data_IF_284837141053
#
_entry.id   IF_284837141053
#
_cell.length_a   1.000
_cell.length_b   1.000
_cell.length_c   1.000
_cell.angle_alpha   90.00
_cell.angle_beta   90.00
_cell.angle_gamma   90.00
#
_symmetry.space_group_name_H-M   'P 1'
#
loop_
_entity.id
_entity.type
_entity.pdbx_description
1 polymer ?
#
# COMPACT_ATOMS: atom_id res chain seq x y z
N UNK A 1 14.39 66.28 -12.70
CA UNK A 1 14.23 65.06 -13.87
C UNK A 1 15.65 63.76 -13.47
N UNK A 2 16.69 64.25 -12.84
CA UNK A 2 17.76 64.11 -12.81
C UNK A 2 17.78 62.90 -11.49
N UNK A 3 16.80 63.16 -10.81
CA UNK A 3 16.69 62.08 -9.25
C UNK A 3 15.63 61.18 -9.67
N UNK A 4 14.92 61.01 -10.84
CA UNK A 4 14.06 60.43 -10.74
C UNK A 4 14.88 58.75 -11.21
N UNK A 5 15.68 59.46 -12.44
CA UNK A 5 16.55 58.70 -13.35
C UNK A 5 17.37 57.71 -12.22
N UNK A 6 18.12 58.21 -10.94
CA UNK A 6 18.72 57.80 -10.09
C UNK A 6 18.10 56.61 -9.09
N UNK A 7 16.94 56.71 -9.46
CA UNK A 7 16.07 56.00 -8.47
C UNK A 7 15.58 54.24 -8.81
N UNK A 8 15.48 54.90 -10.60
CA UNK A 8 15.34 53.76 -11.16
C UNK A 8 16.54 52.87 -11.36
N UNK A 9 17.70 53.36 -11.49
CA UNK A 9 19.03 52.74 -11.91
C UNK A 9 19.39 52.05 -10.11
N UNK A 10 18.57 52.39 -9.25
CA UNK A 10 18.83 51.43 -8.16
C UNK A 10 18.18 50.27 -7.64
N UNK A 11 16.48 50.62 -8.30
CA UNK A 11 15.80 49.48 -8.23
C UNK A 11 16.07 48.23 -9.21
N UNK A 12 16.53 48.82 -10.12
CA UNK A 12 16.87 47.77 -11.26
C UNK A 12 18.54 46.74 -10.89
N UNK A 13 19.00 47.07 -10.24
CA UNK A 13 20.58 46.66 -9.38
C UNK A 13 19.72 45.84 -8.26
N UNK A 14 18.89 46.48 -7.73
CA UNK A 14 18.35 45.28 -6.39
C UNK A 14 17.50 44.24 -6.82
N UNK A 15 17.56 44.28 -8.41
CA UNK A 15 16.41 42.98 -8.63
C UNK A 15 17.96 41.72 -9.62
N UNK A 16 19.00 42.07 -9.70
CA UNK A 16 19.74 41.13 -10.29
C UNK A 16 20.25 40.37 -9.09
N UNK A 17 20.15 40.44 -7.87
CA UNK A 17 21.12 40.21 -6.60
C UNK A 17 19.94 38.97 -5.81
N UNK A 18 18.82 38.86 -6.65
CA UNK A 18 17.78 37.58 -6.26
C UNK A 18 17.82 36.59 -6.52
N UNK A 19 18.88 35.94 -7.37
CA UNK A 19 19.39 34.27 -7.67
C UNK A 19 20.40 33.78 -7.30
N UNK A 20 20.45 33.56 -6.20
CA UNK A 20 21.00 32.14 -5.89
C UNK A 20 19.99 31.25 -6.39
N UNK A 21 20.69 30.52 -7.53
CA UNK A 21 19.85 29.47 -8.02
C UNK A 21 20.43 28.27 -5.99
N UNK A 22 19.30 28.03 -5.60
CA UNK A 22 19.23 26.92 -4.72
C UNK A 22 19.43 25.75 -5.16
N UNK A 23 20.58 25.24 -5.31
CA UNK A 23 20.99 23.97 -6.02
C UNK A 23 20.09 22.54 -4.82
N UNK A 24 18.64 23.56 -5.33
CA UNK A 24 18.00 22.10 -4.71
C UNK A 24 17.85 20.81 -5.44
N UNK A 25 18.40 19.81 -5.09
CA UNK A 25 18.15 18.30 -5.23
C UNK A 25 17.70 18.26 -6.38
N UNK A 26 17.65 17.42 -7.92
CA UNK A 26 16.81 17.44 -8.60
C UNK A 26 15.32 16.66 -8.13
N UNK A 27 14.52 17.71 -8.12
CA UNK A 27 12.87 16.82 -7.62
C UNK A 27 12.17 16.66 -8.59
N UNK A 28 11.58 15.38 -8.91
CA UNK A 28 10.30 14.81 -9.83
C UNK A 28 9.14 15.59 -8.81
N UNK A 29 8.32 16.01 -9.59
CA UNK A 29 7.00 16.00 -9.97
C UNK A 29 5.68 16.02 -11.37
N UNK A 30 5.69 14.61 -11.91
CA UNK A 30 4.75 14.52 -12.51
C UNK A 30 4.21 13.26 -12.66
N UNK A 31 2.98 13.49 -13.47
CA UNK A 31 1.83 12.60 -13.04
C UNK A 31 1.54 11.95 -15.02
N UNK A 32 1.57 10.67 -14.57
CA UNK A 32 1.84 9.48 -15.48
C UNK A 32 0.03 8.82 -15.66
N UNK A 33 -0.06 8.86 -16.83
CA UNK A 33 -1.31 7.77 -16.97
C UNK A 33 -1.19 6.29 -17.36
N UNK A 34 -2.27 4.80 -16.66
CA UNK A 34 -1.83 4.69 -17.84
C UNK A 34 -3.43 3.56 -18.32
N UNK A 35 -3.61 3.96 -19.40
CA UNK A 35 -4.69 3.34 -20.46
C UNK A 35 -5.01 1.85 -20.31
N UNK A 36 -5.72 1.46 -20.13
CA UNK A 36 -5.71 -0.32 -20.23
C UNK A 36 -7.02 -0.60 -19.94
N UNK A 37 -7.63 -1.87 -20.73
CA UNK A 37 -9.01 -2.45 -20.67
C UNK A 37 -10.32 -1.22 -19.85
N UNK A 38 -9.76 0.00 -20.40
CA UNK A 38 -11.37 0.71 -19.82
C UNK A 38 -11.35 1.13 -18.42
N UNK A 39 -9.98 0.67 -17.99
CA UNK A 39 -9.25 1.65 -16.70
C UNK A 39 -8.10 2.85 -17.28
N UNK A 40 -8.67 4.24 -16.72
CA UNK A 40 -7.76 5.17 -17.00
C UNK A 40 -6.92 5.36 -15.38
N UNK A 41 -6.01 5.10 -14.53
CA UNK A 41 -4.93 5.12 -13.78
C UNK A 41 -3.82 5.79 -13.44
N UNK A 42 -4.16 7.05 -12.49
CA UNK A 42 -3.27 8.08 -12.31
C UNK A 42 -1.78 7.28 -11.59
N UNK A 43 -0.67 7.92 -11.70
CA UNK A 43 0.95 7.50 -11.44
C UNK A 43 1.38 8.53 -10.95
N UNK A 44 1.09 9.10 -9.83
CA UNK A 44 1.99 10.53 -9.17
C UNK A 44 3.46 9.81 -8.57
N UNK A 45 4.62 10.70 -9.68
CA UNK A 45 5.48 10.48 -9.15
C UNK A 45 5.93 11.66 -8.57
N UNK A 46 6.54 11.50 -7.22
CA UNK A 46 7.29 13.05 -6.18
C UNK A 46 8.52 12.43 -5.48
N UNK A 47 9.33 13.18 -5.54
CA UNK A 47 10.46 12.91 -4.66
C UNK A 47 12.03 13.73 -5.12
N UNK A 48 12.46 13.36 -4.57
CA UNK A 48 14.43 12.89 -5.35
C UNK A 48 14.58 11.96 -6.38
N UNK A 49 15.25 12.84 -7.03
CA UNK A 49 15.48 11.92 -8.63
C UNK A 49 16.92 11.69 -8.77
N UNK A 50 17.31 11.64 -7.24
CA UNK A 50 18.64 10.86 -6.47
C UNK A 50 18.27 10.32 -5.70
N UNK A 51 18.76 8.98 -5.33
CA UNK A 51 19.76 7.94 -6.67
C UNK A 51 19.42 7.16 -7.62
N UNK A 52 17.84 7.85 -8.12
CA UNK A 52 17.61 7.11 -9.27
C UNK A 52 16.90 5.38 -8.65
N UNK A 53 16.00 5.78 -7.19
CA UNK A 53 15.61 4.91 -6.69
C UNK A 53 13.62 5.45 -6.66
N UNK A 54 12.68 4.45 -7.36
CA UNK A 54 11.55 4.58 -7.16
C UNK A 54 11.01 3.79 -6.37
N UNK A 55 10.34 3.97 -5.29
CA UNK A 55 9.21 3.31 -4.48
C UNK A 55 7.92 2.95 -5.00
N UNK A 56 7.10 2.24 -5.78
CA UNK A 56 5.90 2.04 -6.00
C UNK A 56 5.15 1.82 -4.89
N UNK A 57 4.15 3.01 -4.37
CA UNK A 57 3.23 2.71 -3.46
C UNK A 57 2.29 1.59 -3.85
N UNK A 58 1.81 0.52 -3.45
CA UNK A 58 0.66 0.07 -4.07
C UNK A 58 -0.30 -0.02 -2.92
N UNK A 59 -1.40 0.38 -2.94
CA UNK A 59 -2.20 1.25 -1.92
C UNK A 59 -3.40 -0.16 -1.40
N UNK A 60 -3.84 -0.18 0.15
CA UNK A 60 -4.99 -1.15 0.21
C UNK A 60 -6.08 -1.35 -0.42
N UNK A 61 -7.38 -2.14 0.00
CA UNK A 61 -8.68 -1.63 0.21
C UNK A 61 -9.33 -2.97 -0.09
N UNK A 62 -9.58 -3.57 -1.48
CA UNK A 62 -9.69 -3.03 -2.44
C UNK A 62 -10.63 -1.83 -3.09
N UNK A 63 -9.93 -0.55 -3.67
CA UNK A 63 -10.83 0.73 -4.05
C UNK A 63 -10.47 1.72 -3.19
N UNK A 64 -9.08 1.96 -2.10
CA UNK A 64 -8.77 2.68 -1.37
C UNK A 64 -7.94 3.76 -2.72
N UNK A 65 -6.98 4.43 -2.31
CA UNK A 65 -6.56 5.84 -2.75
C UNK A 65 -4.81 5.98 -2.63
N UNK A 66 -3.98 5.68 -3.27
CA UNK A 66 -2.52 6.17 -3.23
C UNK A 66 -2.08 7.73 -2.60
N UNK A 67 -2.85 8.56 -3.37
CA UNK A 67 -2.45 9.81 -2.83
C UNK A 67 -3.01 10.54 -1.22
N UNK A 68 -4.19 9.28 -0.64
CA UNK A 68 -4.70 9.93 0.65
C UNK A 68 -3.62 9.33 1.60
N UNK A 69 -2.83 8.31 1.61
CA UNK A 69 -1.32 7.84 2.00
C UNK A 69 -0.19 8.79 1.79
N UNK A 70 0.19 9.76 0.96
CA UNK A 70 1.02 10.77 1.18
C UNK A 70 1.31 11.71 1.95
N UNK A 71 0.54 11.92 2.83
CA UNK A 71 0.54 12.21 4.21
C UNK A 71 1.83 11.78 5.06
N UNK A 72 1.54 10.61 4.89
CA UNK A 72 1.92 9.37 6.27
C UNK A 72 3.40 9.09 5.23
N UNK A 73 3.83 9.18 3.83
CA UNK A 73 4.41 8.76 3.49
C UNK A 73 5.88 9.94 3.16
N UNK A 74 5.25 11.16 2.68
CA UNK A 74 6.36 12.15 1.95
C UNK A 74 7.19 12.19 2.24
N UNK A 75 7.81 12.15 3.69
CA UNK A 75 8.97 12.18 4.16
C UNK A 75 9.94 11.15 2.96
N UNK A 76 9.79 10.12 2.79
CA UNK A 76 10.40 9.36 1.68
C UNK A 76 10.75 10.29 0.34
N UNK A 77 10.17 10.65 0.05
CA UNK A 77 10.53 11.46 -1.12
C UNK A 77 11.22 12.55 -1.00
N UNK A 78 12.19 12.73 0.34
CA UNK A 78 13.11 13.12 0.39
C UNK A 78 14.56 12.42 -0.02
N UNK A 79 14.34 11.10 0.38
CA UNK A 79 15.54 10.17 -0.19
C UNK A 79 15.07 9.71 -1.43
N UNK A 80 14.04 9.48 -2.51
CA UNK A 80 13.79 8.47 -3.40
C UNK A 80 12.51 9.06 -4.38
N UNK A 81 12.20 8.33 -5.49
CA UNK A 81 10.93 8.97 -6.14
C UNK A 81 10.08 8.20 -5.60
N UNK A 82 8.94 8.82 -4.82
CA UNK A 82 7.49 7.84 -5.00
C UNK A 82 6.94 7.97 -5.97
N UNK A 83 6.12 6.93 -6.36
CA UNK A 83 5.18 6.56 -6.93
C UNK A 83 4.24 5.95 -6.49
N UNK A 84 2.83 7.09 -6.36
CA UNK A 84 1.55 6.63 -5.88
C UNK A 84 0.58 6.26 -6.65
N UNK A 85 0.23 5.15 -7.12
CA UNK A 85 -0.80 4.72 -8.04
C UNK A 85 -2.19 4.69 -7.71
N UNK A 86 -2.86 4.97 -8.33
CA UNK A 86 -4.16 4.56 -7.87
C UNK A 86 -4.27 3.54 -8.75
N UNK A 87 -5.04 2.18 -7.96
CA UNK A 87 -5.76 0.83 -8.82
C UNK A 87 -6.97 1.20 -9.49
N UNK A 88 -7.32 0.29 -10.68
CA UNK A 88 -8.49 0.07 -11.33
C UNK A 88 -9.45 0.18 -10.54
N UNK A 89 -10.76 1.41 -10.78
CA UNK A 89 -11.56 1.40 -9.81
C UNK A 89 -11.58 2.19 -8.19
N UNK A 90 -10.27 2.63 -8.23
CA UNK A 90 -9.67 3.35 -6.59
C UNK A 90 -9.44 4.87 -6.87
N UNK A 91 -9.47 5.45 -6.08
CA UNK A 91 -9.01 6.88 -5.41
C UNK A 91 -9.52 7.68 -7.30
N UNK A 92 -8.59 7.81 -8.05
CA UNK A 92 -9.16 9.32 -8.77
C UNK A 92 -8.82 8.13 -10.39
N UNK A 93 -9.46 7.43 -10.24
CA UNK A 93 -9.08 5.91 -11.24
C UNK A 93 -10.24 6.48 -11.91
N UNK A 94 -10.79 6.49 -13.37
CA UNK A 94 -11.60 6.95 -13.75
C UNK A 94 -11.67 5.56 -15.23
N UNK A 95 -12.09 5.82 -16.09
CA UNK A 95 -13.10 5.08 -17.08
C UNK A 95 -14.46 4.45 -17.43
N UNK A 96 -14.48 3.33 -18.03
CA UNK A 96 -15.83 2.48 -18.13
C UNK A 96 -15.13 1.47 -17.93
N UNK A 97 -15.11 0.98 -16.55
CA UNK A 97 -14.45 -0.76 -16.60
C UNK A 97 -15.18 -1.73 -16.78
N UNK A 98 -15.04 -2.57 -17.37
CA UNK A 98 -15.50 -3.78 -17.55
C UNK A 98 -15.79 -4.81 -15.27
N UNK A 99 -16.94 -5.01 -14.87
CA UNK A 99 -16.63 -5.26 -13.80
C UNK A 99 -16.04 -7.07 -14.03
N UNK A 100 -15.81 -7.54 -15.13
CA UNK A 100 -15.55 -8.77 -15.28
C UNK A 100 -13.76 -9.06 -15.10
N UNK A 101 -13.07 -7.23 -15.44
CA UNK A 101 -11.76 -7.41 -15.11
C UNK A 101 -11.35 -7.32 -13.73
N UNK A 102 -12.33 -7.10 -13.06
CA UNK A 102 -11.94 -6.92 -11.20
C UNK A 102 -11.47 -8.31 -10.76
N UNK A 103 -10.22 -8.74 -10.96
CA UNK A 103 -9.85 -10.29 -10.79
C UNK A 103 -8.57 -10.01 -10.50
N UNK A 104 -7.71 -10.98 -9.70
CA UNK A 104 -6.31 -10.29 -9.41
C UNK A 104 -5.18 -10.77 -10.57
N UNK A 105 -5.58 -11.25 -11.77
CA UNK A 105 -5.22 -11.63 -13.14
C UNK A 105 -5.10 -10.13 -13.82
N UNK A 106 -6.12 -9.38 -13.57
CA UNK A 106 -5.83 -8.10 -13.98
C UNK A 106 -5.36 -6.92 -12.95
N UNK A 107 -5.22 -6.83 -11.99
CA UNK A 107 -4.55 -6.05 -11.54
C UNK A 107 -3.44 -6.45 -11.24
N UNK A 108 -2.96 -7.30 -11.23
CA UNK A 108 -1.14 -8.04 -11.78
C UNK A 108 -0.60 -7.98 -13.20
N UNK A 109 -1.85 -7.56 -14.09
CA UNK A 109 -1.39 -7.22 -15.54
C UNK A 109 -1.28 -5.63 -15.44
N UNK A 110 -2.15 -5.21 -14.55
CA UNK A 110 -1.92 -3.48 -14.53
C UNK A 110 -0.67 -3.19 -13.71
N UNK A 111 -0.43 -3.68 -12.74
CA UNK A 111 0.70 -3.56 -12.05
C UNK A 111 2.26 -3.29 -12.99
N UNK A 112 2.09 -4.90 -13.75
CA UNK A 112 3.07 -4.95 -14.42
C UNK A 112 3.36 -4.01 -15.55
N UNK A 113 2.25 -3.55 -16.20
CA UNK A 113 1.88 -1.94 -16.90
C UNK A 113 2.43 -0.49 -16.46
N UNK A 114 2.22 -0.73 -15.08
CA UNK A 114 2.48 0.44 -14.13
C UNK A 114 4.20 0.86 -13.86
N UNK A 115 4.86 -0.72 -13.77
CA UNK A 115 6.40 -1.39 -13.71
C UNK A 115 6.85 -0.07 -15.05
N UNK A 116 6.26 -0.96 -16.25
CA UNK A 116 7.06 -0.94 -17.43
C UNK A 116 6.40 0.68 -17.87
N UNK A 117 5.67 1.79 -17.16
CA UNK A 117 5.50 2.67 -17.33
C UNK A 117 6.85 3.20 -16.64
N UNK A 118 6.81 3.07 -15.58
CA UNK A 118 7.79 4.10 -14.77
C UNK A 118 9.14 3.35 -15.31
N UNK A 119 9.63 2.24 -15.71
CA UNK A 119 10.63 1.98 -16.13
C UNK A 119 11.38 2.64 -17.35
N UNK A 120 10.09 3.00 -18.31
CA UNK A 120 9.95 3.80 -20.06
C UNK A 120 10.59 5.05 -19.78
N UNK A 121 9.58 5.49 -18.36
CA UNK A 121 10.03 6.99 -17.82
C UNK A 121 11.53 7.21 -17.50
N UNK A 122 11.64 6.70 -16.38
CA UNK A 122 12.66 6.52 -15.77
C UNK A 122 13.76 5.31 -15.70
N UNK A 123 14.48 4.92 -16.88
CA UNK A 123 15.17 3.73 -17.45
C UNK A 123 16.54 3.36 -16.74
N UNK A 124 17.13 4.42 -16.10
CA UNK A 124 18.11 4.13 -14.76
C UNK A 124 17.87 3.97 -13.67
N UNK A 125 16.21 3.92 -13.13
CA UNK A 125 15.88 3.80 -11.79
C UNK A 125 15.78 2.08 -11.33
N UNK A 126 15.81 1.80 -10.13
CA UNK A 126 15.66 0.88 -9.69
C UNK A 126 14.36 1.18 -8.69
N UNK A 127 13.65 0.02 -8.65
CA UNK A 127 11.95 0.21 -9.20
C UNK A 127 11.85 -0.72 -7.38
N UNK A 128 11.86 -0.43 -6.43
CA UNK A 128 10.99 -1.35 -5.19
C UNK A 128 9.08 -1.05 -5.17
N UNK A 129 8.50 -2.08 -4.28
CA UNK A 129 7.13 -1.93 -4.06
C UNK A 129 7.31 -1.98 -2.88
N UNK A 130 6.12 -0.79 -2.44
CA UNK A 130 5.92 -0.34 -0.69
C UNK A 130 4.47 -1.10 -1.00
N UNK A 131 3.95 -2.43 -0.46
CA UNK A 131 2.64 -2.59 -0.90
C UNK A 131 2.08 -3.29 0.63
N UNK A 132 0.58 -2.20 0.68
CA UNK A 132 -0.03 -2.55 1.71
C UNK A 132 -1.37 -3.01 2.11
N UNK A 133 -1.28 -3.91 2.62
CA UNK A 133 -2.68 -4.58 2.99
C UNK A 133 -3.39 -5.51 1.85
N UNK A 134 -4.42 -5.38 0.90
CA UNK A 134 -4.54 -6.07 -0.36
C UNK A 134 -3.75 -5.17 -1.64
N UNK A 135 -2.80 -4.08 -1.24
CA UNK A 135 -2.09 -4.16 -2.12
C UNK A 135 -0.77 -5.02 -2.01
N UNK A 136 -0.43 -6.23 -0.99
CA UNK A 136 0.54 -7.28 -0.65
C UNK A 136 0.03 -8.01 -1.76
N UNK A 137 -1.75 -8.51 -1.71
CA UNK A 137 -1.83 -9.43 -2.98
C UNK A 137 -1.57 -9.42 -3.72
N UNK A 138 -1.72 -8.11 -4.66
CA UNK A 138 -1.20 -7.53 -6.00
C UNK A 138 0.58 -8.02 -6.10
N UNK A 139 0.99 -7.49 -5.04
CA UNK A 139 2.77 -7.42 -5.33
C UNK A 139 2.63 -9.45 -5.53
N UNK A 140 2.33 -10.14 -4.49
CA UNK A 140 2.31 -11.27 -4.60
C UNK A 140 1.51 -11.93 -6.00
N UNK A 141 0.90 -11.68 -6.19
CA UNK A 141 -0.06 -11.88 -7.30
C UNK A 141 1.34 -11.39 -8.35
N UNK A 142 1.81 -10.17 -8.76
CA UNK A 142 3.15 -9.74 -9.70
C UNK A 142 4.15 -10.77 -9.46
N UNK A 143 4.96 -10.67 -8.35
CA UNK A 143 5.73 -11.41 -7.84
C UNK A 143 5.86 -13.06 -8.27
N UNK A 144 4.78 -13.49 -8.25
CA UNK A 144 5.22 -15.37 -8.66
C UNK A 144 4.13 -15.15 -10.13
N UNK A 145 4.17 -14.54 -10.64
CA UNK A 145 3.82 -14.39 -12.76
C UNK A 145 4.78 -14.45 -13.18
N UNK A 146 5.06 -15.13 -13.76
CA UNK A 146 6.24 -15.60 -15.00
C UNK A 146 7.83 -15.01 -14.21
N UNK A 147 8.35 -13.82 -15.05
CA UNK A 147 9.46 -13.53 -14.94
C UNK A 147 9.46 -12.20 -13.99
N UNK A 148 8.12 -11.84 -13.63
CA UNK A 148 7.72 -10.42 -13.27
C UNK A 148 8.43 -10.11 -12.37
N UNK A 149 9.47 -10.47 -11.38
CA UNK A 149 10.17 -10.44 -10.35
C UNK A 149 11.60 -9.47 -10.58
N UNK A 150 11.87 -9.97 -11.75
CA UNK A 150 12.93 -9.33 -12.42
C UNK A 150 13.09 -8.47 -12.66
N UNK A 151 11.70 -7.50 -12.85
CA UNK A 151 11.28 -5.97 -12.96
C UNK A 151 11.51 -4.97 -11.82
N UNK A 152 11.85 -5.59 -10.49
CA UNK A 152 12.11 -4.62 -9.46
C UNK A 152 13.11 -5.46 -8.74
N UNK A 153 13.71 -4.47 -7.96
CA UNK A 153 15.14 -4.98 -7.29
C UNK A 153 14.68 -5.21 -5.85
N UNK A 154 13.22 -5.02 -5.21
CA UNK A 154 13.16 -5.76 -4.32
C UNK A 154 11.32 -5.17 -3.67
N UNK A 155 10.78 -5.82 -2.73
CA UNK A 155 9.45 -5.44 -2.08
C UNK A 155 9.60 -5.75 -0.85
N UNK A 156 8.72 -4.11 -0.08
CA UNK A 156 8.10 -4.37 1.29
C UNK A 156 6.50 -4.62 1.30
N UNK A 157 6.19 -5.50 2.14
CA UNK A 157 5.17 -6.42 2.42
C UNK A 157 4.54 -5.58 3.23
N UNK A 158 3.72 -4.79 3.49
CA UNK A 158 2.98 -4.11 5.32
C UNK A 158 1.68 -4.94 5.38
N UNK A 159 1.38 -5.80 6.42
CA UNK A 159 -0.08 -6.29 6.69
C UNK A 159 -0.69 -6.98 5.78
N UNK A 160 -0.63 -7.71 5.28
CA UNK A 160 -1.04 -8.44 4.05
C UNK A 160 -0.87 -10.14 3.88
N UNK A 161 -1.65 -9.73 3.80
CA UNK A 161 -2.60 -11.85 3.27
C UNK A 161 -1.34 -12.31 2.46
N UNK A 162 -0.86 -13.66 2.02
CA UNK A 162 -0.72 -14.73 1.12
C UNK A 162 -1.82 -15.89 0.89
N UNK A 163 -2.58 -15.85 1.43
CA UNK A 163 -3.83 -17.08 1.49
C UNK A 163 -4.93 -16.30 2.55
N UNK A 164 -5.65 -16.19 1.63
CA UNK A 164 -7.64 -16.13 2.38
C UNK A 164 -7.87 -16.93 3.32
N UNK A 165 -7.31 -18.32 3.19
CA UNK A 165 -7.49 -19.15 4.40
C UNK A 165 -6.75 -19.11 5.65
N UNK A 166 -5.51 -19.04 5.41
CA UNK A 166 -4.36 -18.48 6.29
C UNK A 166 -5.05 -17.11 7.25
N UNK A 167 -5.02 -16.18 6.45
CA UNK A 167 -5.52 -15.09 6.76
C UNK A 167 -6.79 -15.50 7.62
N UNK A 168 -7.62 -15.99 7.24
CA UNK A 168 -9.03 -15.41 8.14
C UNK A 168 -9.06 -16.66 9.31
N UNK A 169 -8.32 -17.71 9.35
CA UNK A 169 -8.14 -18.69 10.58
C UNK A 169 -7.28 -18.00 11.21
N UNK A 170 -6.31 -17.03 10.79
CA UNK A 170 -5.34 -15.69 12.05
C UNK A 170 -6.14 -14.87 12.65
N UNK A 171 -7.09 -14.27 12.09
CA UNK A 171 -8.06 -13.50 12.25
C UNK A 171 -8.92 -14.36 13.48
N UNK A 172 -9.64 -15.61 13.29
CA UNK A 172 -10.39 -15.45 14.33
C UNK A 172 -9.56 -16.12 15.65
N UNK A 173 -8.33 -16.83 14.96
CA UNK A 173 -7.76 -16.96 16.19
C UNK A 173 -7.29 -15.62 17.18
N UNK A 174 -6.54 -14.91 16.73
CA UNK A 174 -6.35 -14.03 17.28
C UNK A 174 -7.63 -12.97 17.80
N UNK A 175 -8.94 -13.42 17.34
CA UNK A 175 -9.83 -12.89 17.89
C UNK A 175 -10.17 -13.94 18.99
N UNK A 176 -10.36 -14.95 18.70
CA UNK A 176 -10.32 -16.13 19.92
C UNK A 176 -9.47 -16.21 21.27
N UNK A 177 -8.26 -15.78 21.10
CA UNK A 177 -7.22 -14.96 21.93
C UNK A 177 -7.43 -13.62 22.83
N UNK A 178 -8.31 -12.53 21.97
CA UNK A 178 -8.27 -11.26 22.84
C UNK A 178 -9.79 -11.72 23.31
N UNK A 179 -11.17 -12.61 22.75
CA UNK A 179 -11.95 -13.10 23.73
C UNK A 179 -11.78 -13.08 25.07
N UNK A 180 -11.06 -14.48 25.22
CA UNK A 180 -10.50 -14.64 26.49
C UNK A 180 -9.70 -14.28 27.56
N UNK A 181 -8.64 -13.64 26.81
CA UNK A 181 -7.97 -12.23 27.38
C UNK A 181 -8.65 -11.57 28.34
N UNK A 182 -10.02 -10.87 27.63
CA UNK A 182 -10.85 -9.53 27.82
C UNK A 182 -11.98 -10.62 28.67
N UNK A 183 -12.03 -11.82 28.99
CA UNK A 183 -13.39 -12.35 29.31
C UNK A 183 -14.37 -12.07 28.64
N UNK A 184 -14.87 -12.32 27.57
CA UNK A 184 -15.91 -11.87 26.66
C UNK A 184 -16.14 -13.37 26.00
N UNK A 185 -17.59 -13.83 26.92
CA UNK A 185 -17.84 -15.22 26.74
C UNK A 185 -18.71 -15.46 25.23
N UNK A 186 -19.12 -13.85 25.37
CA UNK A 186 -20.23 -14.15 23.79
C UNK A 186 -19.17 -14.45 22.56
N UNK A 187 -18.03 -13.33 22.40
CA UNK A 187 -17.46 -13.68 21.40
C UNK A 187 -16.31 -14.66 21.62
N UNK A 188 -16.12 -15.60 22.47
CA UNK A 188 -15.49 -17.08 22.83
C UNK A 188 -16.71 -18.29 22.40
N UNK A 189 -17.59 -17.85 22.68
CA UNK A 189 -18.76 -18.85 22.49
C UNK A 189 -18.59 -18.96 20.42
N UNK A 190 -18.89 -17.09 20.14
CA UNK A 190 -19.60 -17.74 18.56
C UNK A 190 -17.75 -18.13 18.01
N UNK A 191 -16.83 -17.45 18.37
CA UNK A 191 -15.80 -17.85 17.45
C UNK A 191 -15.25 -19.32 17.73
N UNK A 192 -15.78 -20.43 18.92
CA UNK A 192 -15.16 -21.50 19.12
C UNK A 192 -16.81 -22.28 18.28
N UNK A 193 -17.62 -21.63 18.01
CA UNK A 193 -18.51 -22.36 16.97
C UNK A 193 -18.57 -22.31 15.78
N UNK A 194 -17.13 -21.10 15.54
CA UNK A 194 -17.00 -20.53 13.85
C UNK A 194 -15.82 -21.47 13.54
N UNK A 195 -15.35 -22.64 13.78
CA UNK A 195 -14.08 -22.68 13.00
C UNK A 195 -13.73 -22.59 12.08
N UNK A 196 -12.47 -22.16 11.75
CA UNK A 196 -11.95 -21.88 10.05
C UNK A 196 -11.28 -23.30 9.41
N UNK A 197 -11.48 -23.60 8.76
CA UNK A 197 -10.92 -24.43 8.02
C UNK A 197 -10.30 -24.64 6.85
N UNK A 198 -9.58 -25.22 5.48
CA UNK A 198 -9.17 -25.04 4.03
C UNK A 198 -10.43 -25.38 3.69
N UNK A 199 -10.58 -25.86 3.95
CA UNK A 199 -12.44 -26.49 3.34
C UNK A 199 -14.13 -25.99 3.57
N UNK A 200 -13.89 -25.23 4.67
CA UNK A 200 -14.89 -24.38 4.76
C UNK A 200 -15.08 -22.65 4.90
N UNK A 201 -13.93 -21.74 4.15
CA UNK A 201 -13.69 -20.99 3.68
C UNK A 201 -14.56 -20.31 2.98
N UNK A 202 -15.52 -20.98 2.11
CA UNK A 202 -16.66 -20.37 1.18
C UNK A 202 -18.01 -20.35 2.34
N UNK A 203 -18.26 -20.85 3.52
CA UNK A 203 -19.44 -21.36 3.75
C UNK A 203 -19.31 -20.82 5.50
N UNK A 204 -18.13 -20.54 6.22
CA UNK A 204 -17.69 -19.69 7.82
C UNK A 204 -18.53 -18.39 7.57
N UNK A 205 -18.87 -18.18 8.94
CA UNK A 205 -19.23 -16.85 8.95
C UNK A 205 -18.14 -15.89 9.26
N UNK A 206 -17.26 -15.34 8.10
CA UNK A 206 -16.09 -14.82 7.70
C UNK A 206 -16.67 -13.32 8.62
N UNK A 207 -17.79 -12.73 8.27
CA UNK A 207 -18.70 -10.96 8.56
C UNK A 207 -18.26 -11.09 10.22
N UNK A 208 -19.29 -12.50 10.76
CA UNK A 208 -19.03 -12.60 12.67
C UNK A 208 -17.81 -12.63 13.08
N UNK A 209 -17.07 -13.33 12.27
CA UNK A 209 -15.60 -13.16 13.10
C UNK A 209 -15.06 -11.58 13.01
N UNK A 210 -15.20 -11.23 11.65
CA UNK A 210 -14.29 -10.10 11.41
C UNK A 210 -15.02 -8.92 12.19
N UNK A 211 -15.86 -8.76 12.54
CA UNK A 211 -17.15 -7.87 13.44
C UNK A 211 -16.11 -8.02 14.86
N UNK A 212 -16.34 -9.53 15.17
CA UNK A 212 -15.94 -9.99 16.12
C UNK A 212 -14.61 -9.28 16.77
N UNK A 213 -13.17 -9.24 15.51
CA UNK A 213 -12.63 -8.90 15.36
C UNK A 213 -12.17 -7.47 15.40
N UNK A 214 -13.03 -6.78 15.17
CA UNK A 214 -13.41 -4.88 15.38
C UNK A 214 -13.91 -4.60 17.10
N UNK A 215 -14.75 -5.37 17.54
CA UNK A 215 -15.34 -5.42 18.54
C UNK A 215 -14.48 -5.47 19.68
N UNK A 216 -13.25 -6.40 19.75
CA UNK A 216 -11.94 -6.98 20.18
C UNK A 216 -10.54 -6.08 20.41
N UNK A 217 -11.24 -4.71 19.51
CA UNK A 217 -9.97 -3.81 19.70
C UNK A 217 -8.67 -3.81 17.94
N UNK A 218 -9.07 -5.08 17.57
CA UNK A 218 -8.18 -5.53 16.25
C UNK A 218 -8.01 -4.32 15.56
N UNK A 219 -8.70 -3.40 15.61
CA UNK A 219 -7.88 -2.11 14.52
C UNK A 219 -8.82 -0.65 15.06
N UNK A 220 -8.63 -0.49 16.21
CA UNK A 220 -9.21 0.42 16.93
C UNK A 220 -8.70 1.62 16.00
N UNK A 221 -7.39 2.24 16.12
CA UNK A 221 -6.75 3.11 15.12
C UNK A 221 -6.34 2.67 13.93
N UNK A 222 -7.85 3.58 13.01
CA UNK A 222 -7.70 3.14 11.33
C UNK A 222 -7.37 4.59 10.52
N UNK A 223 -7.24 4.37 9.31
CA UNK A 223 -7.05 5.46 8.73
C UNK A 223 -8.27 6.51 8.65
N UNK A 224 -9.57 5.68 8.49
CA UNK A 224 -10.76 6.42 8.31
C UNK A 224 -10.77 7.13 9.92
N UNK A 225 -10.97 7.20 10.98
CA UNK A 225 -10.72 7.52 12.15
C UNK A 225 -9.66 8.60 12.52
N UNK A 226 -8.95 8.90 11.63
CA UNK A 226 -7.57 9.97 11.29
C UNK A 226 -7.91 10.62 11.14
N UNK A 227 -8.63 12.29 11.44
CA UNK A 227 -9.19 12.74 10.73
C UNK A 227 -7.73 13.65 9.34
N UNK A 228 -6.62 13.90 9.98
CA UNK A 228 -5.63 14.30 8.73
C UNK A 228 -6.04 13.47 7.33
N UNK A 229 -5.91 12.02 8.11
CA UNK A 229 -6.39 11.25 6.55
C UNK A 229 -7.68 11.11 5.76
N UNK A 230 -8.84 11.67 6.36
CA UNK A 230 -9.87 12.32 6.00
C UNK A 230 -10.12 13.62 5.14
N UNK A 231 -9.24 14.57 6.27
CA UNK A 231 -8.94 15.75 5.33
C UNK A 231 -7.88 15.55 3.84
N UNK A 232 -7.13 14.86 3.91
CA UNK A 232 -5.85 14.75 3.02
C UNK A 232 -7.04 13.92 1.36
N UNK A 233 -7.80 13.00 2.10
CA UNK A 233 -8.39 11.94 1.20
C UNK A 233 -9.99 13.24 0.24
N UNK A 234 -10.41 13.65 1.31
CA UNK A 234 -11.61 15.01 0.52
C UNK A 234 -10.67 15.99 -0.18
N UNK A 235 -9.24 16.30 0.05
CA UNK A 235 -8.66 16.83 -1.47
C UNK A 235 -8.04 16.78 -1.99
N UNK A 236 -7.14 15.64 -2.04
CA UNK A 236 -6.25 15.08 -2.69
C UNK A 236 -6.74 13.71 -3.93
N UNK A 237 -8.57 13.06 -3.39
CA UNK A 237 -9.31 12.09 -4.29
C UNK A 237 -10.26 13.36 -5.04
N UNK A 238 -10.27 13.24 -5.95
CA UNK A 238 -11.16 14.24 -6.73
C UNK A 238 -12.42 13.48 -7.25
N UNK A 239 -12.63 12.70 -7.12
CA UNK A 239 -13.84 11.64 -7.10
C UNK A 239 -14.40 11.09 -5.06
N UNK A 240 -13.89 12.12 -4.11
CA UNK A 240 -13.96 11.74 -3.04
C UNK A 240 -15.82 10.60 -2.79
N UNK A 241 -16.57 11.39 -3.34
CA UNK A 241 -17.85 10.62 -3.37
C UNK A 241 -18.04 9.70 -4.17
N UNK A 242 -17.33 9.64 -5.70
CA UNK A 242 -17.65 8.47 -6.18
C UNK A 242 -16.16 7.32 -5.70
N UNK A 243 -15.21 7.75 -4.94
CA UNK A 243 -14.65 6.70 -4.46
C UNK A 243 -15.04 5.98 -3.28
N UNK A 244 -16.36 6.60 -2.33
CA UNK A 244 -16.95 5.50 -1.72
C UNK A 244 -17.71 4.40 -2.63
N UNK A 245 -18.40 5.31 -3.65
CA UNK A 245 -19.03 4.43 -4.53
C UNK A 245 -18.29 3.28 -5.33
N UNK A 246 -17.12 3.80 -5.59
CA UNK A 246 -16.25 2.81 -6.51
C UNK A 246 -15.29 1.73 -5.57
N UNK A 247 -15.05 2.37 -4.19
CA UNK A 247 -14.63 1.28 -3.12
C UNK A 247 -15.65 0.29 -2.56
N UNK A 248 -16.79 0.49 -2.58
CA UNK A 248 -18.06 -0.39 -2.39
C UNK A 248 -18.12 -1.12 -3.81
N UNK A 249 -18.26 -0.62 -4.57
CA UNK A 249 -18.43 -1.46 -5.94
C UNK A 249 -16.92 -2.43 -6.18
N UNK A 250 -15.77 -2.31 -5.94
CA UNK A 250 -14.48 -2.61 -5.98
C UNK A 250 -15.01 -3.95 -4.89
N UNK A 251 -15.10 -3.27 -3.28
CA UNK A 251 -15.48 -4.08 -1.97
C UNK A 251 -16.75 -5.27 -2.75
N UNK A 252 -17.60 -5.08 -3.09
CA UNK A 252 -18.83 -5.88 -3.98
C UNK A 252 -18.15 -7.01 -4.75
N UNK A 253 -17.32 -6.69 -5.75
CA UNK A 253 -16.73 -7.70 -6.87
C UNK A 253 -15.77 -8.33 -6.22
N UNK A 254 -15.44 -8.08 -4.91
CA UNK A 254 -13.62 -8.86 -5.12
C UNK A 254 -13.77 -9.36 -3.78
N UNK A 255 -14.57 -8.79 -2.64
CA UNK A 255 -14.92 -9.54 -1.46
C UNK A 255 -15.41 -10.98 -1.43
N UNK A 256 -16.43 -11.20 -1.88
CA UNK A 256 -17.51 -12.31 -1.99
C UNK A 256 -16.59 -13.56 -2.88
N UNK A 257 -15.70 -13.19 -4.08
CA UNK A 257 -15.74 -14.61 -5.05
C UNK A 257 -14.11 -14.53 -4.89
N UNK A 258 -13.57 -13.50 -5.25
CA UNK A 258 -12.25 -13.36 -6.05
C UNK A 258 -11.05 -13.71 -5.08
N UNK A 259 -11.36 -12.75 -3.67
CA UNK A 259 -10.31 -12.99 -2.44
C UNK A 259 -10.35 -14.45 -1.69
N UNK A 260 -11.46 -14.98 -1.54
CA UNK A 260 -11.70 -16.21 -0.89
C UNK A 260 -10.93 -17.60 -2.14
N UNK A 261 -10.32 -17.22 -3.37
CA UNK A 261 -9.14 -18.29 -4.12
C UNK A 261 -7.93 -17.91 -3.84
N UNK A 262 -7.62 -16.47 -2.99
CA UNK A 262 -6.34 -15.86 -2.90
C UNK A 262 -5.45 -16.77 -2.24
N UNK A 263 -4.39 -17.54 -3.17
CA UNK A 263 -3.41 -18.48 -2.59
C UNK A 263 -2.04 -18.46 -3.40
N UNK A 264 -1.35 -18.43 -2.51
CA UNK A 264 0.12 -18.24 -3.15
C UNK A 264 1.18 -18.99 -2.17
N UNK A 265 0.67 -19.11 -1.09
CA UNK A 265 1.91 -19.80 -0.12
C UNK A 265 2.87 -21.18 -0.63
N UNK A 266 2.08 -21.76 -1.78
CA UNK A 266 3.13 -22.58 -2.86
C UNK A 266 3.74 -22.10 -3.89
N UNK A 267 3.69 -20.51 -3.98
CA UNK A 267 4.37 -20.05 -5.15
C UNK A 267 5.48 -19.38 -4.31
N UNK A 268 5.40 -18.87 -3.14
CA UNK A 268 6.48 -18.09 -2.24
C UNK A 268 7.80 -18.37 -1.81
N UNK A 269 8.00 -19.66 -1.94
CA UNK A 269 9.65 -20.39 -2.40
C UNK A 269 10.02 -20.02 -3.77
N UNK A 270 9.56 -19.63 -4.41
CA UNK A 270 9.56 -19.07 -5.95
C UNK A 270 10.52 -17.67 -5.95
N UNK A 271 9.99 -17.32 -4.64
CA UNK A 271 10.23 -15.41 -4.93
C UNK A 271 11.89 -15.35 -5.09
N UNK A 272 12.45 -14.56 -5.34
CA UNK A 272 14.08 -14.27 -5.26
C UNK A 272 14.28 -13.21 -5.12
N UNK A 273 13.56 -12.09 -5.26
CA UNK A 273 13.67 -10.72 -4.97
C UNK A 273 13.92 -10.24 -3.35
N UNK A 274 14.72 -9.25 -2.69
CA UNK A 274 14.80 -8.81 -1.34
C UNK A 274 13.16 -8.86 -1.05
N UNK A 275 12.92 -9.22 0.32
CA UNK A 275 11.43 -8.90 0.96
C UNK A 275 11.56 -8.13 2.39
N UNK A 276 11.04 -7.41 2.47
CA UNK A 276 10.54 -6.80 3.81
C UNK A 276 9.70 -6.99 4.28
N UNK A 277 9.22 -7.78 5.06
CA UNK A 277 7.75 -7.91 6.17
C UNK A 277 7.40 -7.30 7.58
N UNK A 278 6.82 -5.90 7.10
CA UNK A 278 6.61 -4.67 7.57
C UNK A 278 5.57 -4.60 8.41
N UNK A 279 5.64 -5.14 10.34
CA UNK A 279 3.88 -5.67 10.46
C UNK A 279 3.60 -4.88 11.78
N UNK A 280 2.22 -4.09 12.10
CA UNK A 280 2.02 -4.30 13.13
C UNK A 280 1.55 -4.89 14.28
N UNK A 281 1.95 -5.10 15.15
CA UNK A 281 2.11 -6.07 16.57
C UNK A 281 0.92 -6.19 17.23
N UNK A 282 0.03 -5.29 17.05
CA UNK A 282 -1.61 -5.59 17.36
C UNK A 282 -2.34 -5.87 16.11
N UNK A 283 -2.16 -6.07 15.64
CA UNK A 283 -3.10 -6.08 14.31
C UNK A 283 -3.99 -7.27 13.83
N UNK A 284 -5.33 -6.76 14.06
CA UNK A 284 -6.40 -7.64 14.00
C UNK A 284 -7.01 -8.11 12.78
N UNK A 285 -6.27 -7.22 11.77
CA UNK A 285 -7.03 -7.38 10.71
C UNK A 285 -6.21 -8.36 9.48
N UNK A 286 -4.78 -8.29 9.88
CA UNK A 286 -4.03 -9.20 9.30
C UNK A 286 -2.73 -9.49 10.25
N UNK A 287 -3.31 -10.62 10.95
CA UNK A 287 -2.16 -10.77 12.69
C UNK A 287 -1.08 -10.92 12.24
N UNK A 288 0.05 -10.24 12.97
CA UNK A 288 1.23 -11.13 12.76
C UNK A 288 2.03 -12.52 12.66
N UNK A 289 0.93 -13.30 13.15
CA UNK A 289 1.46 -14.77 12.66
C UNK A 289 1.45 -14.65 10.99
N UNK A 290 0.47 -14.36 10.28
CA UNK A 290 0.23 -14.31 8.79
C UNK A 290 2.28 -13.78 8.13
N UNK A 291 2.05 -13.18 8.72
CA UNK A 291 3.48 -12.59 8.10
C UNK A 291 5.19 -13.29 8.74
N UNK A 292 4.59 -14.12 9.80
CA UNK A 292 5.47 -15.27 10.23
C UNK A 292 5.04 -16.27 9.43
N UNK A 293 4.00 -16.87 9.43
CA UNK A 293 3.92 -17.99 8.39
C UNK A 293 4.33 -17.51 6.48
N UNK A 294 4.51 -16.45 6.42
CA UNK A 294 5.09 -15.76 5.36
C UNK A 294 6.05 -16.08 4.87
N UNK A 295 7.15 -15.45 6.21
CA UNK A 295 8.59 -15.47 6.72
C UNK A 295 9.15 -17.14 6.39
N UNK A 296 8.26 -17.87 6.87
CA UNK A 296 8.80 -19.44 6.39
C UNK A 296 8.41 -19.93 5.54
N UNK A 297 7.69 -19.23 5.01
CA UNK A 297 7.18 -19.82 3.00
C UNK A 297 8.41 -18.94 2.14
N UNK A 298 9.05 -17.92 2.49
CA UNK A 298 10.15 -17.24 1.69
C UNK A 298 11.38 -18.13 1.83
N UNK A 299 11.57 -19.00 1.04
CA UNK A 299 12.68 -19.96 1.77
C UNK A 299 13.95 -19.60 0.67
N UNK A 300 13.89 -19.03 -0.33
CA UNK A 300 15.01 -18.74 -1.17
C UNK A 300 15.30 -16.93 -1.51
N UNK A 301 15.24 -16.16 -0.48
CA UNK A 301 14.89 -14.88 -0.40
C UNK A 301 15.56 -14.41 0.56
N UNK A 302 16.32 -13.17 0.76
CA UNK A 302 16.34 -12.18 1.66
C UNK A 302 14.95 -11.69 2.57
N UNK A 303 14.86 -11.85 3.42
CA UNK A 303 14.09 -11.63 4.22
C UNK A 303 14.12 -10.47 5.37
N UNK A 304 13.92 -9.14 5.27
CA UNK A 304 14.23 -8.17 6.73
C UNK A 304 12.58 -8.17 7.25
N UNK A 305 12.59 -8.40 8.07
CA UNK A 305 11.51 -8.31 9.32
C UNK A 305 11.57 -7.02 10.09
N UNK A 306 10.44 -6.40 10.36
CA UNK A 306 10.18 -5.18 11.19
C UNK A 306 8.75 -5.30 11.63
N UNK A 307 8.98 -5.39 12.88
CA UNK A 307 7.29 -5.36 13.86
C UNK A 307 7.72 -4.23 14.53
N UNK A 308 6.60 -3.40 14.40
CA UNK A 308 6.07 -1.85 14.78
C UNK A 308 4.78 -2.53 16.02
N UNK A 309 5.43 -2.46 17.25
CA UNK A 309 5.43 -2.85 18.29
C UNK A 309 3.96 -2.23 18.91
N UNK A 310 3.76 -1.11 18.69
CA UNK A 310 2.58 -0.22 19.21
C UNK A 310 1.34 0.40 17.75
N UNK A 311 1.48 -0.29 16.85
CA UNK A 311 0.99 -0.53 15.77
C UNK A 311 0.20 -1.85 15.56
N UNK A 312 -1.30 -1.38 14.85
CA UNK A 312 -2.27 -1.92 14.17
C UNK A 312 -1.89 -2.19 13.02
N UNK A 313 -2.89 -1.85 12.33
CA UNK A 313 -2.78 -2.67 10.39
C UNK A 313 -2.25 -1.30 9.44
N UNK A 314 -2.07 -0.26 10.54
CA UNK A 314 -1.16 1.15 9.72
C UNK A 314 -0.26 1.57 10.32
N UNK A 315 0.93 1.05 10.25
CA UNK A 315 2.52 1.26 10.93
C UNK A 315 3.09 2.91 10.74
N UNK A 316 2.20 3.08 9.41
CA UNK A 316 2.73 4.40 9.03
C UNK A 316 2.31 5.38 9.32
N UNK A 317 1.03 5.18 10.56
CA UNK A 317 0.26 6.22 11.00
C UNK A 317 0.78 6.52 12.38
N UNK A 318 0.88 5.20 13.05
CA UNK A 318 1.32 5.09 14.25
C UNK A 318 2.36 5.21 14.70
N UNK A 319 3.97 4.94 14.26
CA UNK A 319 5.02 4.71 14.35
C UNK A 319 5.68 5.23 13.20
N UNK A 320 5.24 6.17 12.52
CA UNK A 320 5.85 7.01 11.15
C UNK A 320 7.16 7.09 11.22
N UNK A 321 7.71 7.61 12.59
CA UNK A 321 9.41 8.13 12.18
C UNK A 321 9.48 6.35 11.95
N UNK A 322 9.46 5.06 12.47
CA UNK A 322 10.54 4.43 12.29
C UNK A 322 10.27 3.33 11.57
N UNK A 323 8.78 3.39 10.72
CA UNK A 323 8.41 2.91 9.20
C UNK A 323 9.02 3.42 8.05
N UNK A 324 9.45 4.93 8.58
CA UNK A 324 9.96 5.29 7.10
C UNK A 324 11.42 5.49 7.34
N UNK A 325 11.82 4.86 8.64
CA UNK A 325 13.58 4.72 8.78
C UNK A 325 13.36 2.83 8.17
N UNK A 326 12.65 2.41 8.53
CA UNK A 326 12.59 0.70 7.68
C UNK A 326 12.58 0.62 6.45
N UNK A 327 11.74 1.57 5.79
CA UNK A 327 11.57 1.89 4.40
C UNK A 327 13.34 2.20 3.62
N UNK A 328 13.95 3.25 4.38
CA UNK A 328 14.79 3.77 3.98
C UNK A 328 15.78 2.77 4.01
N UNK A 329 16.04 1.74 4.79
CA UNK A 329 16.91 0.89 4.91
C UNK A 329 16.92 -0.14 4.71
N UNK A 330 15.75 -0.37 4.34
CA UNK A 330 15.54 -1.49 3.07
C UNK A 330 15.95 -0.82 1.76
N UNK A 331 15.58 0.21 1.14
CA UNK A 331 15.60 0.75 -0.24
C UNK A 331 17.61 0.94 -0.26
N UNK A 332 17.90 0.89 0.62
CA UNK A 332 19.18 1.63 0.85
C UNK A 332 19.91 0.30 1.26
N UNK A 333 19.46 -1.01 1.26
CA UNK A 333 20.57 -2.33 1.57
C UNK A 333 20.90 -2.80 0.41
N UNK A 334 19.67 -2.99 -0.38
CA UNK A 334 19.52 -3.93 -1.56
C UNK A 334 19.30 -2.34 -2.57
#
# INVERSE_FOLDING_TARGET
>A
MKHFARLLMFSCLLVLLGCKENDSEPREDATLYLRHKGADMPVWVKGNKQPNKIVLFVHGGPGDCAMCYRYYLKELENDVMMAYWDQRVAGASSGKVDPATLRYAQFGEDMELVIRLLKKQYPNAEVYLLAHSFGVELAWQFLTTGNNQQQVSGAMMVNGMFSYYRWLYQVREWALKQAREKGNVEAENFLTANPVTAQNTATVDWEGIYRWMHKLDGNPISLYSDKKYVINYAFNSPNTALAQFTHSKAYGYYGDVESRKFEKGGLLENVRVPIGLFWGAKDGIVPLEVGEETQVLLKNTEVTRVTFAQSWHEPFITETSQFTQAVRSFVSQH
#
